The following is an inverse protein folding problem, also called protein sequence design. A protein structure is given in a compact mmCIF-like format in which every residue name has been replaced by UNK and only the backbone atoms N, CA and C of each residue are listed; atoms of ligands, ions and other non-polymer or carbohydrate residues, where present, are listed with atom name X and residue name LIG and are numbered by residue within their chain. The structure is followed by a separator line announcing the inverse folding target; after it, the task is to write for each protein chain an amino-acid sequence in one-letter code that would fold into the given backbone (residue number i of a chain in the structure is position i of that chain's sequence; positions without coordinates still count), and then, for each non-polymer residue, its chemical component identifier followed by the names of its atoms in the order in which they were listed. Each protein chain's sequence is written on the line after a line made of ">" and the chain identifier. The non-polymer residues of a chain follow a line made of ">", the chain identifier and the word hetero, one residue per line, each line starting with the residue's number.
data_IF_046175729693
#
_entry.id   IF_046175729693
#
_cell.length_a   1.000
_cell.length_b   1.000
_cell.length_c   1.000
_cell.angle_alpha   90.00
_cell.angle_beta   90.00
_cell.angle_gamma   90.00
#
_symmetry.space_group_name_H-M   'P 1'
#
loop_
_entity.id
_entity.type
_entity.pdbx_description
1 polymer ?
#
# COMPACT_ATOMS: atom_id res chain seq x y z
N UNK A 1 45.44 7.07 0.98
CA UNK A 1 45.58 5.95 0.95
C UNK A 1 46.32 5.51 2.17
N UNK A 2 45.23 4.59 2.83
CA UNK A 2 44.30 3.63 2.56
C UNK A 2 42.87 3.23 3.70
N UNK A 3 41.85 3.48 3.67
CA UNK A 3 41.05 2.39 4.46
C UNK A 3 40.88 0.84 4.32
N UNK A 4 40.63 0.47 5.37
CA UNK A 4 40.66 -1.19 5.11
C UNK A 4 40.81 -1.21 6.95
N UNK A 5 39.94 -2.30 7.33
CA UNK A 5 38.75 -3.33 7.73
C UNK A 5 38.09 -3.47 8.78
N UNK A 6 36.63 -3.09 8.90
CA UNK A 6 36.48 -3.87 10.34
C UNK A 6 35.33 -4.40 9.92
N UNK A 7 35.07 -5.49 9.28
CA UNK A 7 33.84 -5.95 8.91
C UNK A 7 34.00 -7.26 9.74
N UNK A 8 34.18 -7.97 10.97
CA UNK A 8 33.77 -8.99 11.56
C UNK A 8 32.76 -10.27 11.74
N UNK A 9 31.72 -10.31 11.14
CA UNK A 9 30.55 -10.96 11.31
C UNK A 9 30.11 -11.06 12.98
N UNK A 10 29.19 -10.51 12.75
CA UNK A 10 27.72 -10.76 13.79
C UNK A 10 26.40 -10.85 13.96
N UNK A 11 25.94 -11.89 13.15
CA UNK A 11 24.70 -12.35 13.29
C UNK A 11 23.21 -11.42 12.78
N UNK A 12 22.72 -11.79 11.74
CA UNK A 12 21.33 -11.27 11.51
C UNK A 12 20.49 -11.38 12.45
N UNK A 13 20.63 -10.68 13.37
CA UNK A 13 19.14 -10.45 14.08
C UNK A 13 18.49 -9.34 13.92
N UNK A 14 17.49 -9.52 13.37
CA UNK A 14 16.22 -8.46 12.96
C UNK A 14 15.41 -8.85 14.27
N UNK A 15 14.54 -7.32 14.23
CA UNK A 15 13.86 -7.03 15.26
C UNK A 15 12.93 -8.20 15.08
N UNK A 16 12.63 -9.15 15.84
CA UNK A 16 11.59 -10.16 16.18
C UNK A 16 10.26 -8.75 17.06
N UNK A 17 9.45 -8.79 16.28
CA UNK A 17 7.99 -7.82 16.75
C UNK A 17 7.21 -8.99 17.17
N UNK A 18 6.30 -9.15 18.55
CA UNK A 18 5.61 -10.03 18.90
C UNK A 18 4.11 -10.11 17.93
N UNK A 19 4.44 -10.99 17.45
CA UNK A 19 3.19 -10.97 16.44
C UNK A 19 1.44 -11.22 17.03
N UNK A 20 1.65 -9.95 17.25
CA UNK A 20 -0.57 -9.55 17.28
C UNK A 20 -0.95 -9.73 15.84
N UNK A 21 -1.87 -10.31 15.70
CA UNK A 21 -2.70 -11.12 15.01
C UNK A 21 -3.49 -9.73 14.26
N UNK A 22 -3.00 -9.60 13.00
CA UNK A 22 -4.06 -8.53 12.46
C UNK A 22 -5.24 -9.30 12.50
N UNK A 23 -6.42 -8.40 13.31
CA UNK A 23 -7.58 -9.07 12.55
C UNK A 23 -7.96 -8.53 11.15
N UNK A 24 -7.91 -9.69 10.16
CA UNK A 24 -8.14 -8.99 8.85
C UNK A 24 -9.41 -9.01 8.35
N UNK A 25 -9.98 -7.54 8.24
CA UNK A 25 -10.99 -7.01 7.58
C UNK A 25 -10.45 -7.68 6.48
N UNK A 26 -11.66 -8.54 5.93
CA UNK A 26 -11.58 -8.90 4.27
C UNK A 26 -11.30 -7.74 3.47
N UNK A 27 -10.70 -7.79 2.63
CA UNK A 27 -10.60 -7.16 1.31
C UNK A 27 -11.89 -7.43 0.31
N UNK A 28 -12.68 -6.54 0.65
CA UNK A 28 -14.03 -5.95 -0.19
C UNK A 28 -14.49 -4.70 -0.24
N UNK A 29 -13.55 -3.70 -0.24
CA UNK A 29 -14.62 -2.24 0.22
C UNK A 29 -14.36 -1.52 -1.31
N UNK A 30 -15.60 -2.15 -2.29
CA UNK A 30 -16.27 -1.22 -3.27
C UNK A 30 -16.48 -0.52 -2.24
N UNK A 31 -15.77 1.09 -1.70
CA UNK A 31 -16.40 2.06 -1.05
C UNK A 31 -16.45 2.98 -1.95
N UNK A 32 -17.22 3.71 -3.10
CA UNK A 32 -17.11 5.12 -3.38
C UNK A 32 -17.13 5.83 -2.06
N UNK A 33 -15.88 6.47 -2.27
CA UNK A 33 -15.75 7.45 -0.27
C UNK A 33 -16.59 8.81 -0.75
N UNK A 34 -16.85 8.78 0.21
CA UNK A 34 -17.70 10.18 0.38
C UNK A 34 -16.65 11.50 -0.28
N UNK A 35 -17.72 12.52 -0.38
CA UNK A 35 -16.69 13.78 -1.30
C UNK A 35 -15.54 14.23 -0.10
N UNK A 36 -16.02 14.06 1.05
CA UNK A 36 -15.34 14.79 2.34
C UNK A 36 -14.06 14.24 2.49
N UNK A 37 -14.09 12.67 2.59
CA UNK A 37 -13.01 11.91 2.21
C UNK A 37 -11.88 11.58 0.98
N UNK A 38 -12.85 11.84 -0.10
CA UNK A 38 -12.13 11.93 -1.02
C UNK A 38 -10.79 13.45 -1.18
N UNK A 39 -11.96 15.15 -0.55
CA UNK A 39 -11.30 15.90 -0.40
C UNK A 39 -9.71 15.77 0.60
N UNK A 40 -10.03 15.24 1.57
CA UNK A 40 -8.84 15.32 2.39
C UNK A 40 -8.11 14.22 2.04
N UNK A 41 -8.10 13.14 1.23
CA UNK A 41 -7.69 11.54 0.77
C UNK A 41 -7.64 10.75 2.00
N UNK A 42 -8.97 10.54 3.25
CA UNK A 42 -8.29 10.03 4.06
C UNK A 42 -8.69 8.43 3.78
N UNK A 43 -10.00 8.04 2.57
CA UNK A 43 -10.12 7.10 2.21
C UNK A 43 -8.31 6.43 1.68
N UNK A 44 -7.29 6.72 1.58
CA UNK A 44 -6.45 5.87 1.50
C UNK A 44 -5.47 5.60 2.68
N UNK A 45 -6.06 6.04 4.02
CA UNK A 45 -5.53 6.07 5.63
C UNK A 45 -4.96 4.19 5.80
N UNK A 46 -5.81 3.31 5.39
CA UNK A 46 -5.74 2.09 5.51
C UNK A 46 -4.65 1.61 4.61
N UNK A 47 -4.75 1.93 3.84
CA UNK A 47 -3.58 1.61 2.95
C UNK A 47 -2.07 2.24 3.00
N UNK A 48 -1.97 3.51 3.89
CA UNK A 48 -0.94 4.01 4.36
C UNK A 48 -0.55 3.29 5.60
N UNK A 49 -1.63 2.85 6.73
CA UNK A 49 -1.28 2.10 7.49
C UNK A 49 -0.73 0.68 7.32
N UNK A 50 -1.29 -0.07 6.30
CA UNK A 50 -0.90 -1.61 6.13
C UNK A 50 0.85 -1.16 5.29
N UNK A 51 1.01 -0.18 4.47
CA UNK A 51 2.32 -0.02 3.91
C UNK A 51 3.18 0.56 5.18
N UNK A 52 3.06 1.08 5.79
CA UNK A 52 3.94 1.30 6.81
C UNK A 52 4.08 0.11 8.40
N UNK A 53 3.30 -0.97 8.27
CA UNK A 53 3.41 -2.35 8.50
C UNK A 53 4.15 -3.58 8.14
N UNK A 54 3.77 -3.34 6.52
CA UNK A 54 4.39 -4.40 5.62
C UNK A 54 4.17 -3.52 4.30
N UNK A 55 5.39 -4.48 3.48
CA UNK A 55 4.81 -4.52 2.34
C UNK A 55 4.13 -4.24 1.60
N UNK A 56 3.25 -3.37 0.57
CA UNK A 56 1.97 -3.59 0.24
C UNK A 56 2.04 -4.41 -0.91
N UNK A 57 0.72 -5.54 -1.10
CA UNK A 57 0.52 -6.66 -2.45
C UNK A 57 -0.35 -6.02 -3.45
N UNK A 58 -0.47 -6.51 -4.37
CA UNK A 58 -1.65 -6.00 -5.12
C UNK A 58 -3.19 -6.06 -4.51
N UNK A 59 -3.13 -6.97 -3.72
CA UNK A 59 -4.80 -6.76 -2.98
C UNK A 59 -4.82 -6.32 -2.20
N UNK A 60 -4.10 -5.41 -1.80
CA UNK A 60 -4.13 -3.76 -0.98
C UNK A 60 -4.34 -2.53 -1.31
N UNK A 61 -4.19 -2.89 -3.01
CA UNK A 61 -4.72 -1.81 -3.22
C UNK A 61 -5.64 -1.01 -4.12
N UNK A 62 -6.21 -0.07 -4.11
CA UNK A 62 -7.27 0.32 -4.30
C UNK A 62 -7.32 0.32 -5.81
N UNK A 63 -8.60 -0.09 -5.98
CA UNK A 63 -9.20 -0.48 -7.66
C UNK A 63 -9.53 0.98 -8.41
N UNK A 64 -9.47 1.19 -9.49
CA UNK A 64 -9.60 1.77 -10.57
C UNK A 64 -11.00 1.90 -10.67
N UNK A 65 -11.67 2.98 -10.12
CA UNK A 65 -13.09 3.68 -10.70
C UNK A 65 -13.84 3.40 -11.94
N UNK A 66 -14.08 3.16 -12.52
CA UNK A 66 -15.00 2.61 -13.74
C UNK A 66 -14.73 3.85 -14.83
N UNK A 67 -14.87 4.95 -14.62
CA UNK A 67 -14.25 6.19 -15.62
C UNK A 67 -12.97 5.98 -15.58
N UNK A 68 -12.02 5.81 -14.65
CA UNK A 68 -10.58 5.70 -15.01
C UNK A 68 -10.09 5.03 -15.45
N UNK A 69 -10.73 4.09 -15.73
CA UNK A 69 -10.43 2.30 -16.64
C UNK A 69 -9.78 2.74 -17.93
N UNK A 70 -8.79 2.14 -18.66
CA UNK A 70 -7.94 2.68 -19.64
C UNK A 70 -9.21 2.44 -21.10
N UNK A 71 -10.49 1.48 -20.97
CA UNK A 71 -11.10 1.30 -21.82
C UNK A 71 -12.09 2.73 -21.83
N UNK A 72 -12.54 3.31 -20.96
CA UNK A 72 -13.64 4.50 -20.77
C UNK A 72 -12.78 5.45 -21.39
N UNK A 73 -11.36 5.52 -20.86
CA UNK A 73 -10.48 6.84 -21.45
C UNK A 73 -10.31 6.19 -22.58
N UNK A 74 -9.71 5.01 -23.73
CA UNK A 74 -9.97 4.95 -24.41
C UNK A 74 -11.06 5.42 -25.80
N UNK A 75 -12.14 4.73 -25.07
CA UNK A 75 -13.66 4.97 -25.96
C UNK A 75 -13.83 6.80 -25.94
N UNK A 76 -13.98 7.19 -25.19
CA UNK A 76 -13.85 8.93 -25.01
C UNK A 76 -12.48 9.39 -25.64
N UNK A 77 -11.72 8.97 -26.32
CA UNK A 77 -10.43 9.80 -26.89
C UNK A 77 -11.11 9.19 -28.41
N UNK A 78 -11.01 8.05 -28.86
CA UNK A 78 -11.77 7.90 -29.90
C UNK A 78 -13.00 8.40 -30.58
N UNK A 79 -13.81 9.10 -29.97
CA UNK A 79 -15.28 9.61 -29.77
C UNK A 79 -14.92 11.03 -30.71
#
# INVERSE_FOLDING_TARGET
>A
MSSTQLQRSSSREYATFLKVPPTSPKAQRHQSASLMSRLFLSYADDMMQIGNTRQLNQDDLLELDDDSRSEVAYAFFKR
#
